data_IF_335888449405
#
_entry.id   IF_335888449405
#
_cell.length_a   1.000
_cell.length_b   1.000
_cell.length_c   1.000
_cell.angle_alpha   90.00
_cell.angle_beta   90.00
_cell.angle_gamma   90.00
#
_symmetry.space_group_name_H-M   'P 1'
#
loop_
_entity.id
_entity.type
_entity.pdbx_description
1 polymer ?
#
# COMPACT_ATOMS: atom_id res chain seq x y z
N UNK A 1 17.05 9.64 9.75
CA UNK A 1 16.87 8.54 8.21
C UNK A 1 15.87 7.52 8.34
N UNK A 2 14.49 7.40 7.93
CA UNK A 2 13.93 6.40 8.17
C UNK A 2 13.84 5.27 6.95
N UNK A 3 14.21 3.98 6.99
CA UNK A 3 14.87 3.30 6.21
C UNK A 3 13.50 2.07 6.32
N UNK A 4 13.34 2.24 7.13
CA UNK A 4 12.07 1.26 7.35
C UNK A 4 10.55 1.60 8.02
N UNK A 5 9.58 0.66 7.49
CA UNK A 5 8.03 1.17 7.60
C UNK A 5 7.54 0.18 8.57
N UNK A 6 6.03 0.26 8.58
CA UNK A 6 5.42 -0.50 9.31
C UNK A 6 3.56 -0.71 8.58
N UNK A 7 3.93 -1.66 8.11
CA UNK A 7 2.12 -1.66 7.56
C UNK A 7 1.28 -2.77 8.20
N UNK A 8 0.50 -1.80 9.15
CA UNK A 8 -0.73 -2.20 10.23
C UNK A 8 -2.02 -1.94 9.36
N UNK A 9 -1.93 -1.08 8.64
CA UNK A 9 -3.14 -0.89 8.24
C UNK A 9 -4.24 -2.03 7.44
N UNK A 10 -5.41 -3.09 7.78
CA UNK A 10 -5.71 -3.69 7.19
C UNK A 10 -6.39 -3.75 5.67
N UNK A 11 -6.47 -4.31 5.14
CA UNK A 11 -7.15 -3.65 3.17
C UNK A 11 -8.57 -3.60 3.38
N UNK A 12 -9.18 -3.61 4.52
CA UNK A 12 -10.74 -2.97 4.37
C UNK A 12 -11.14 -1.67 5.01
N UNK A 13 -9.54 -1.31 5.68
CA UNK A 13 -9.49 0.54 6.65
C UNK A 13 -9.08 0.96 5.19
N UNK A 14 -8.34 0.66 4.21
CA UNK A 14 -7.21 0.92 3.20
C UNK A 14 -8.67 1.43 1.88
N UNK A 15 -9.14 0.32 1.66
CA UNK A 15 -10.72 0.45 1.13
C UNK A 15 -11.33 1.54 1.35
N UNK A 16 -11.98 1.09 2.86
CA UNK A 16 -12.95 2.58 3.26
C UNK A 16 -12.39 3.61 2.99
N UNK A 17 -10.91 4.14 3.28
CA UNK A 17 -10.36 5.60 3.11
C UNK A 17 -10.91 6.16 1.73
N UNK A 18 -9.93 4.84 0.83
CA UNK A 18 -9.84 5.40 -0.37
C UNK A 18 -11.10 5.86 -1.04
N UNK A 19 -12.31 4.80 -0.63
CA UNK A 19 -14.00 5.37 -0.69
C UNK A 19 -13.71 6.73 -0.44
N UNK A 20 -13.65 6.88 0.80
CA UNK A 20 -14.22 8.46 1.41
C UNK A 20 -13.16 9.49 0.81
N UNK A 21 -11.99 8.99 -0.13
CA UNK A 21 -11.04 10.01 -0.62
C UNK A 21 -11.97 10.07 -2.07
N UNK A 22 -12.60 9.32 -2.22
CA UNK A 22 -13.11 9.53 -4.03
C UNK A 22 -12.58 9.18 -5.01
N UNK A 23 -11.29 8.38 -4.44
CA UNK A 23 -10.41 7.86 -5.26
C UNK A 23 -10.99 6.48 -5.80
N UNK A 24 -10.64 6.22 -7.05
CA UNK A 24 -10.77 4.75 -7.55
C UNK A 24 -9.87 3.51 -6.73
N UNK A 25 -10.48 2.29 -6.71
CA UNK A 25 -9.84 1.57 -5.98
C UNK A 25 -10.74 -0.04 -6.62
N UNK A 26 -10.11 -0.90 -6.75
CA UNK A 26 -10.49 -2.16 -7.51
C UNK A 26 -11.32 -2.58 -6.75
N UNK A 27 -12.79 -3.14 -7.26
CA UNK A 27 -13.61 -3.52 -6.20
C UNK A 27 -13.77 -5.01 -5.67
N UNK A 28 -12.49 -5.55 -6.09
CA UNK A 28 -12.23 -7.05 -5.50
C UNK A 28 -10.66 -6.54 -5.14
N UNK A 29 -10.52 -6.28 -4.08
CA UNK A 29 -9.29 -6.47 -2.67
C UNK A 29 -9.17 -7.46 -1.29
N UNK A 30 -8.28 -8.03 -1.09
CA UNK A 30 -8.10 -8.71 0.17
C UNK A 30 -6.92 -8.23 0.64
N UNK A 31 -6.32 -9.18 1.79
CA UNK A 31 -5.59 -8.66 3.09
C UNK A 31 -4.45 -9.44 2.55
N UNK A 32 -3.98 -10.62 0.79
CA UNK A 32 -3.09 -11.17 -0.03
C UNK A 32 -2.15 -9.86 -0.64
N UNK A 33 -3.28 -8.39 -1.06
CA UNK A 33 -2.87 -7.77 -2.01
C UNK A 33 -2.24 -6.64 -1.06
N UNK A 34 -2.75 -6.27 0.35
CA UNK A 34 -2.37 -5.51 1.26
C UNK A 34 -2.02 -6.22 2.76
N UNK A 35 -0.99 -7.19 2.48
CA UNK A 35 -0.14 -8.16 3.75
C UNK A 35 0.61 -7.32 4.89
N UNK A 36 0.44 -7.33 6.14
CA UNK A 36 0.49 -6.48 6.95
C UNK A 36 2.43 -7.26 7.04
N UNK A 37 2.70 -6.24 7.75
CA UNK A 37 4.11 -6.96 7.72
C UNK A 37 5.23 -5.21 8.89
N UNK A 38 6.15 -6.14 9.25
CA UNK A 38 6.86 -5.15 10.51
C UNK A 38 7.81 -4.79 9.61
N UNK A 39 9.10 -3.86 10.02
CA UNK A 39 10.14 -3.79 10.10
C UNK A 39 10.53 -3.95 8.46
N UNK A 40 9.84 -3.31 7.37
CA UNK A 40 9.88 -3.30 6.01
C UNK A 40 11.04 -2.33 6.07
N UNK A 41 12.24 -2.77 4.99
CA UNK A 41 13.19 -1.96 4.29
C UNK A 41 13.00 -1.77 3.32
N UNK A 42 14.09 -0.15 2.30
CA UNK A 42 14.29 -0.10 1.43
C UNK A 42 15.17 -1.48 0.77
N UNK A 43 14.28 -1.83 -0.72
CA UNK A 43 14.79 -3.52 -0.64
C UNK A 43 14.17 -4.61 -0.89
N UNK A 44 12.88 -4.55 -0.01
CA UNK A 44 12.54 -5.76 0.85
C UNK A 44 11.44 -5.56 -0.64
N UNK A 45 10.56 -6.74 -0.25
CA UNK A 45 9.61 -6.64 -1.73
C UNK A 45 8.29 -6.67 -0.40
N UNK A 46 7.58 -6.21 -0.53
CA UNK A 46 6.12 -5.24 -0.14
C UNK A 46 5.22 -4.33 -0.98
N UNK A 47 3.81 -4.37 -0.25
CA UNK A 47 2.85 -3.87 -1.04
C UNK A 47 3.40 -2.45 -1.88
N UNK A 48 3.31 -2.14 -2.92
CA UNK A 48 3.82 -0.85 -3.44
C UNK A 48 2.49 -0.26 -3.81
N UNK A 49 1.71 1.07 -3.65
CA UNK A 49 0.63 1.64 -4.27
C UNK A 49 0.85 2.39 -5.56
N UNK A 50 0.58 1.85 -6.48
CA UNK A 50 0.48 2.56 -7.74
C UNK A 50 -0.88 3.17 -8.82
N UNK A 51 -0.64 4.26 -8.90
CA UNK A 51 -1.65 4.87 -9.74
C UNK A 51 -1.94 4.08 -11.06
N UNK A 52 -2.80 3.57 -11.81
CA UNK A 52 -2.81 3.00 -13.20
C UNK A 52 -4.39 3.82 -13.51
N UNK A 53 -4.22 4.45 -14.50
CA UNK A 53 -5.44 5.31 -14.89
C UNK A 53 -5.96 6.00 -13.32
N UNK A 54 -7.49 5.57 -13.37
CA UNK A 54 -7.73 6.32 -12.44
C UNK A 54 -8.21 5.23 -10.63
N UNK A 55 -7.40 4.52 -10.79
CA UNK A 55 -7.26 3.51 -9.76
C UNK A 55 -6.09 3.38 -9.01
N UNK A 56 -6.40 3.61 -7.94
CA UNK A 56 -4.78 2.93 -6.84
C UNK A 56 -4.89 1.74 -6.56
N UNK A 57 -3.95 1.12 -6.70
CA UNK A 57 -3.32 -0.43 -6.78
C UNK A 57 -2.53 -0.91 -5.88
N UNK A 58 -2.77 -1.66 -5.33
CA UNK A 58 -1.77 -2.47 -4.55
C UNK A 58 -0.89 -3.27 -5.42
N UNK A 59 0.25 -3.31 -5.37
CA UNK A 59 1.38 -4.43 -6.11
C UNK A 59 1.93 -4.95 -4.94
N UNK A 60 1.47 -6.20 -4.63
CA UNK A 60 1.82 -7.09 -3.39
C UNK A 60 3.01 -7.39 -3.83
N UNK A 61 4.08 -7.80 -4.06
CA UNK A 61 5.34 -8.06 -4.37
C UNK A 61 6.40 -7.01 -5.41
N UNK A 62 6.02 -5.99 -4.74
CA UNK A 62 7.21 -5.01 -5.40
C UNK A 62 8.85 -4.21 -4.76
N UNK A 63 9.33 -4.29 -4.93
CA UNK A 63 10.85 -3.97 -3.59
C UNK A 63 10.55 -2.78 -3.99
N UNK A 64 10.79 -2.19 -2.50
CA UNK A 64 10.62 -1.04 -2.06
C UNK A 64 12.02 -0.40 -2.42
N UNK A 65 12.01 0.43 -3.19
CA UNK A 65 12.64 2.08 -3.65
C UNK A 65 13.01 2.72 -2.80
N UNK A 66 11.59 3.83 -2.44
CA UNK A 66 12.00 4.25 -1.13
C UNK A 66 10.65 4.76 -0.38
N UNK A 67 10.77 4.90 1.09
CA UNK A 67 9.94 5.65 1.55
C UNK A 67 8.25 6.65 1.25
N UNK A 68 8.88 7.32 -0.40
CA UNK A 68 7.99 7.83 -1.11
C UNK A 68 6.62 7.49 -1.22
N UNK A 69 7.36 6.20 -2.06
CA UNK A 69 6.42 4.83 -2.92
C UNK A 69 5.54 3.94 -2.25
N UNK A 70 5.90 4.20 -0.63
CA UNK A 70 5.00 3.33 0.34
C UNK A 70 4.42 4.24 0.88
N UNK A 71 3.25 3.54 1.19
CA UNK A 71 1.59 3.93 1.78
C UNK A 71 1.39 5.43 1.93
N UNK A 72 0.29 5.82 1.71
CA UNK A 72 -0.11 7.35 1.83
C UNK A 72 -0.14 7.35 3.86
N UNK A 73 1.23 7.92 3.78
CA UNK A 73 1.35 8.25 5.03
C UNK A 73 0.34 9.31 5.48
N UNK A 74 -0.61 8.67 6.12
CA UNK A 74 -1.59 9.46 6.84
C UNK A 74 -1.35 10.47 8.12
#
# INVERSE_FOLDING_TARGET
MCNDYEQHIRCAKYCDMMRRLELGIPAHQSELDLPQADDIRVNDMAPVMRATGDYIVPLPDFAVQSQKNICIKL
#
